data_IF_602534503353
#
_entry.id   IF_602534503353
#
_cell.length_a   1.000
_cell.length_b   1.000
_cell.length_c   1.000
_cell.angle_alpha   90.00
_cell.angle_beta   90.00
_cell.angle_gamma   90.00
#
_symmetry.space_group_name_H-M   'P 1'
#
loop_
_entity.id
_entity.type
_entity.pdbx_description
1 polymer ?
#
# COMPACT_ATOMS: atom_id res chain seq x y z
N UNK A 1 2.08 6.12 -13.63
CA UNK A 1 1.71 7.22 -12.67
C UNK A 1 1.66 6.28 -11.24
N UNK A 2 0.14 5.54 -11.60
CA UNK A 2 0.06 4.28 -9.86
C UNK A 2 1.14 3.46 -10.00
N UNK A 3 1.98 2.98 -11.00
CA UNK A 3 2.72 2.33 -10.34
C UNK A 3 4.22 3.13 -9.91
N UNK A 4 4.21 4.63 -10.51
CA UNK A 4 5.82 5.14 -10.21
C UNK A 4 5.33 5.72 -8.74
N UNK A 5 4.24 5.88 -8.12
CA UNK A 5 3.77 5.98 -6.95
C UNK A 5 3.72 4.66 -5.97
N UNK A 6 3.82 3.64 -6.51
CA UNK A 6 3.96 2.42 -5.28
C UNK A 6 5.24 2.21 -5.45
N UNK A 7 6.28 2.44 -6.32
CA UNK A 7 7.64 2.24 -6.45
C UNK A 7 8.28 3.61 -5.42
N UNK A 8 7.59 4.91 -5.33
CA UNK A 8 7.91 5.51 -4.54
C UNK A 8 7.99 5.45 -3.10
N UNK A 9 6.90 4.43 -2.78
CA UNK A 9 6.20 3.79 -1.73
C UNK A 9 7.52 2.90 -1.16
N UNK A 10 7.57 1.94 -1.88
CA UNK A 10 8.87 1.03 -2.02
C UNK A 10 10.26 1.02 -1.75
N UNK A 11 10.38 2.44 -2.30
CA UNK A 11 11.72 2.80 -2.08
C UNK A 11 11.72 3.56 -0.68
N UNK A 12 10.42 4.12 -0.26
CA UNK A 12 10.65 4.86 0.80
C UNK A 12 10.87 3.96 2.22
N UNK A 13 10.02 2.62 2.23
CA UNK A 13 9.81 2.03 3.05
C UNK A 13 11.19 0.70 2.82
N UNK A 14 11.80 0.47 1.63
CA UNK A 14 13.18 -0.16 2.11
C UNK A 14 14.41 0.39 2.57
N UNK A 15 14.27 1.99 2.15
CA UNK A 15 15.18 2.64 2.89
C UNK A 15 14.96 3.04 4.95
N UNK A 16 13.93 2.78 4.47
CA UNK A 16 13.71 2.84 6.08
C UNK A 16 13.89 1.48 6.76
N UNK A 17 13.58 0.42 6.66
CA UNK A 17 13.68 -1.06 6.72
C UNK A 17 15.36 -0.91 6.39
N UNK A 18 16.52 -0.37 5.68
CA UNK A 18 17.67 -0.48 5.79
C UNK A 18 18.12 0.26 6.97
N UNK A 19 17.44 1.69 7.26
CA UNK A 19 17.86 2.59 7.98
C UNK A 19 18.59 3.33 7.26
N UNK A 20 18.48 3.65 6.32
CA UNK A 20 19.11 4.77 5.75
C UNK A 20 18.40 6.08 6.24
N UNK A 21 19.11 7.32 5.67
CA UNK A 21 18.63 8.19 6.13
C UNK A 21 17.42 9.25 5.10
N UNK A 22 16.87 9.80 5.26
CA UNK A 22 15.57 10.23 4.47
C UNK A 22 16.44 11.24 3.36
N UNK A 23 17.52 11.86 3.65
CA UNK A 23 18.02 12.78 1.95
C UNK A 23 18.83 11.85 1.49
N UNK A 24 19.39 10.43 1.58
CA UNK A 24 19.39 9.14 1.00
C UNK A 24 18.95 8.88 -0.32
N UNK A 25 17.59 8.05 0.87
CA UNK A 25 16.16 8.12 0.29
C UNK A 25 15.97 8.76 -0.63
N UNK A 26 15.54 10.35 -0.39
CA UNK A 26 15.70 11.26 -1.42
C UNK A 26 16.60 11.38 -2.42
N UNK A 27 17.34 11.57 -2.46
CA UNK A 27 18.72 11.36 -3.45
C UNK A 27 18.69 10.02 -4.43
N UNK A 28 17.86 9.36 -3.97
CA UNK A 28 17.91 7.85 -4.32
C UNK A 28 16.93 7.98 -5.12
N UNK A 29 15.71 8.03 -5.18
CA UNK A 29 14.03 8.58 -5.95
C UNK A 29 14.47 9.39 -7.15
N UNK A 30 15.61 10.82 -6.74
CA UNK A 30 15.64 11.52 -8.04
C UNK A 30 16.41 11.10 -8.52
N UNK A 31 17.71 10.18 -8.52
CA UNK A 31 18.23 9.47 -9.36
C UNK A 31 17.40 8.79 -9.96
N UNK A 32 16.43 7.92 -9.70
CA UNK A 32 16.55 7.00 -10.78
C UNK A 32 15.11 7.60 -11.64
N UNK A 33 15.19 8.58 -12.53
CA UNK A 33 14.91 9.20 -13.62
C UNK A 33 12.88 9.32 -13.41
N UNK A 34 12.53 9.42 -11.87
CA UNK A 34 11.02 9.66 -11.50
C UNK A 34 10.86 11.09 -11.34
N UNK A 35 9.95 11.45 -12.33
CA UNK A 35 10.07 12.44 -12.81
C UNK A 35 8.70 12.73 -11.25
N UNK A 36 8.96 12.60 -10.35
CA UNK A 36 7.71 12.84 -9.46
C UNK A 36 8.27 13.85 -8.18
N UNK A 37 7.20 14.48 -8.36
CA UNK A 37 7.20 16.03 -7.79
C UNK A 37 7.43 15.55 -5.98
N UNK A 38 8.15 16.83 -5.22
CA UNK A 38 8.71 16.62 -4.02
C UNK A 38 7.45 16.70 -3.22
N UNK A 39 6.39 17.22 -3.66
CA UNK A 39 4.77 17.06 -2.51
C UNK A 39 4.56 15.72 -2.88
N UNK A 40 4.82 14.95 -3.83
CA UNK A 40 4.29 13.33 -3.90
C UNK A 40 5.24 12.55 -2.93
N UNK A 41 6.34 12.74 -2.99
CA UNK A 41 7.23 12.13 -2.06
C UNK A 41 7.09 12.54 -0.33
N UNK A 42 6.75 13.68 -0.48
CA UNK A 42 5.89 14.11 0.83
C UNK A 42 4.87 13.43 1.88
N UNK A 43 3.82 13.14 0.98
CA UNK A 43 3.05 12.44 1.01
C UNK A 43 2.70 10.95 1.28
N UNK A 44 3.62 10.22 0.53
CA UNK A 44 3.97 8.90 0.41
C UNK A 44 4.73 8.68 2.11
N UNK A 45 5.71 10.06 2.18
CA UNK A 45 6.01 9.54 3.74
C UNK A 45 5.23 9.53 4.66
N UNK A 46 4.08 10.81 4.37
CA UNK A 46 2.75 10.99 5.47
C UNK A 46 2.04 9.73 5.94
N UNK A 47 1.76 8.80 4.20
CA UNK A 47 1.30 7.93 4.26
C UNK A 47 1.98 6.47 5.27
N UNK A 48 3.10 6.26 4.94
CA UNK A 48 4.06 4.86 5.58
C UNK A 48 3.35 5.96 6.99
N UNK A 49 3.97 6.47 7.04
CA UNK A 49 4.48 7.55 8.86
C UNK A 49 2.21 7.02 9.37
N UNK A 50 1.54 7.71 9.27
CA UNK A 50 0.08 7.24 9.50
C UNK A 50 -0.01 5.86 9.59
N UNK A 51 0.04 4.81 8.43
CA UNK A 51 -0.04 3.40 8.74
C UNK A 51 0.67 2.87 9.76
N UNK A 52 2.16 3.31 9.68
CA UNK A 52 2.85 2.93 11.43
C UNK A 52 2.26 3.15 12.19
N UNK A 53 2.00 4.32 12.61
CA UNK A 53 1.20 4.53 13.98
C UNK A 53 -0.21 3.83 14.40
N UNK A 54 -1.36 3.55 13.04
CA UNK A 54 -1.85 2.98 13.12
C UNK A 54 -1.74 1.91 13.56
N UNK A 55 -0.60 1.06 12.62
CA UNK A 55 -0.72 -0.63 13.50
C UNK A 55 0.14 -0.60 14.26
N UNK A 56 0.43 0.19 15.02
CA UNK A 56 1.24 0.50 16.43
C UNK A 56 0.35 0.87 17.86
N UNK A 57 -0.59 1.50 17.08
CA UNK A 57 -2.06 1.65 18.19
C UNK A 57 -3.34 0.80 17.82
N UNK A 58 -2.73 -0.37 16.93
CA UNK A 58 -3.89 -1.54 17.02
C UNK A 58 -3.25 -2.37 17.51
N UNK A 59 -2.27 -3.00 17.79
CA UNK A 59 -1.79 -3.96 17.79
C UNK A 59 -1.00 -4.21 19.40
N UNK A 60 -1.94 -4.66 20.47
CA UNK A 60 -0.86 -4.01 21.77
C UNK A 60 0.36 -5.46 21.69
N UNK A 61 0.95 -6.45 20.52
CA UNK A 61 1.89 -7.23 20.39
C UNK A 61 2.78 -7.09 19.53
N UNK A 62 3.52 -6.04 19.76
CA UNK A 62 4.98 -5.67 18.93
C UNK A 62 5.59 -6.99 18.67
N UNK A 63 5.30 -8.19 18.15
CA UNK A 63 6.34 -9.32 18.07
C UNK A 63 6.72 -8.75 16.33
N UNK A 64 7.40 -7.94 15.81
CA UNK A 64 8.07 -8.37 14.68
C UNK A 64 8.65 -8.86 14.47
N UNK A 65 8.89 -9.72 15.24
CA UNK A 65 10.07 -11.53 14.76
C UNK A 65 9.46 -11.97 13.69
N UNK A 66 10.61 -11.89 12.53
CA UNK A 66 10.47 -12.18 11.52
C UNK A 66 9.45 -13.51 11.14
N UNK A 67 8.08 -12.79 10.79
CA UNK A 67 7.37 -14.03 10.68
C UNK A 67 7.34 -14.73 9.49
N UNK A 68 7.45 -15.32 9.14
CA UNK A 68 7.89 -16.00 7.99
C UNK A 68 6.59 -16.73 7.10
N UNK A 69 5.78 -15.32 6.22
CA UNK A 69 4.41 -15.88 5.55
C UNK A 69 4.66 -17.08 3.81
N UNK A 70 3.90 -17.64 3.85
CA UNK A 70 4.01 -18.53 3.25
C UNK A 70 2.64 -18.34 2.26
N UNK A 71 2.27 -18.50 1.20
CA UNK A 71 1.14 -18.68 0.63
C UNK A 71 0.72 -20.18 0.55
N UNK A 72 -0.72 -20.13 0.88
CA UNK A 72 -1.14 -21.69 0.25
C UNK A 72 -1.19 -21.84 -1.62
N UNK A 73 -1.46 -23.31 -1.78
CA UNK A 73 -1.44 -23.30 -3.33
C UNK A 73 -2.81 -22.80 -4.03
N UNK A 74 -3.50 -22.59 -3.04
CA UNK A 74 -5.09 -21.94 -3.76
C UNK A 74 -4.42 -20.38 -3.86
N UNK A 75 -3.84 -19.68 -2.69
CA UNK A 75 -3.83 -18.56 -2.99
C UNK A 75 -2.72 -18.23 -3.83
N UNK A 76 -2.12 -18.95 -4.03
CA UNK A 76 -0.61 -18.97 -5.05
C UNK A 76 -1.77 -18.91 -6.62
N UNK A 77 -2.20 -20.33 -6.84
CA UNK A 77 -2.93 -20.01 -8.16
C UNK A 77 -3.84 -19.13 -8.34
N UNK A 78 -4.26 -18.07 -7.37
CA UNK A 78 -5.22 -17.24 -7.35
C UNK A 78 -4.38 -15.61 -7.72
N UNK A 79 -3.72 -16.07 -7.52
CA UNK A 79 -2.97 -14.21 -7.60
C UNK A 79 -1.84 -14.10 -8.77
N UNK A 80 -1.18 -15.56 -8.85
CA UNK A 80 -0.13 -16.13 -9.88
C UNK A 80 1.14 -15.61 -9.22
N UNK A 81 2.17 -16.25 -9.75
CA UNK A 81 3.24 -17.10 -9.08
C UNK A 81 4.21 -14.92 -9.14
N UNK A 82 3.95 -14.25 -10.08
CA UNK A 82 4.58 -13.14 -9.79
C UNK A 82 4.30 -11.96 -9.07
N UNK A 83 2.59 -12.39 -8.47
CA UNK A 83 2.01 -11.08 -7.78
C UNK A 83 2.32 -11.65 -6.34
N UNK A 84 2.23 -12.83 -6.43
CA UNK A 84 2.52 -13.34 -5.23
C UNK A 84 4.26 -13.24 -4.35
N UNK A 85 4.90 -13.47 -5.20
CA UNK A 85 6.26 -12.69 -5.08
C UNK A 85 6.60 -11.60 -4.73
N UNK A 86 5.64 -10.77 -5.67
CA UNK A 86 5.25 -8.99 -5.12
C UNK A 86 4.93 -8.92 -3.91
N UNK A 87 3.94 -9.24 -3.32
CA UNK A 87 3.44 -9.04 -2.08
C UNK A 87 4.49 -9.56 -1.30
N UNK A 88 5.18 -10.83 -1.27
CA UNK A 88 6.30 -10.97 0.19
C UNK A 88 7.27 -10.70 0.03
N UNK A 89 7.75 -9.99 -1.16
CA UNK A 89 8.46 -8.39 -1.31
C UNK A 89 8.17 -7.60 -0.36
N UNK A 90 7.09 -6.98 -0.51
CA UNK A 90 6.24 -5.88 0.61
C UNK A 90 6.17 -6.05 1.79
N UNK A 91 5.88 -7.42 2.18
CA UNK A 91 5.51 -7.70 3.16
C UNK A 91 7.17 -7.75 4.59
N UNK A 92 8.19 -8.34 3.25
CA UNK A 92 9.69 -8.71 4.24
C UNK A 92 10.03 -7.25 4.45
N UNK A 93 9.60 -5.89 3.25
CA UNK A 93 10.41 -4.81 3.97
C UNK A 93 9.28 -4.26 5.22
N UNK A 94 8.52 -5.06 5.46
CA UNK A 94 7.71 -4.08 6.07
C UNK A 94 6.05 -2.99 6.03
N UNK A 95 6.54 -2.82 4.70
CA UNK A 95 5.81 -1.78 3.92
C UNK A 95 3.97 -2.58 4.37
N UNK A 96 3.86 -3.74 4.14
CA UNK A 96 2.56 -4.62 4.15
C UNK A 96 2.61 -5.27 5.36
N UNK A 97 1.59 -5.62 6.43
CA UNK A 97 1.45 -6.55 7.50
C UNK A 97 0.51 -7.86 7.55
N UNK A 98 0.34 -8.61 8.20
CA UNK A 98 -0.55 -10.10 7.66
C UNK A 98 -1.83 -9.56 7.17
N UNK A 99 -2.66 -9.12 8.08
CA UNK A 99 -3.70 -8.30 8.17
C UNK A 99 -4.28 -7.03 6.76
N UNK A 100 -2.99 -6.72 5.81
CA UNK A 100 -3.13 -6.31 4.48
C UNK A 100 -2.90 -7.34 4.02
N UNK A 101 -2.56 -8.21 3.74
CA UNK A 101 -2.18 -9.51 2.70
C UNK A 101 -3.46 -10.14 2.78
N UNK A 102 -3.64 -10.52 3.91
CA UNK A 102 -5.27 -11.10 4.12
C UNK A 102 -6.52 -10.30 3.24
N UNK A 103 -6.17 -9.13 3.53
CA UNK A 103 -7.51 -8.06 2.85
C UNK A 103 -7.32 -8.11 1.45
N UNK A 104 -5.71 -8.04 1.04
CA UNK A 104 -5.46 -7.92 -0.61
C UNK A 104 -6.06 -9.22 -0.97
N UNK A 105 -6.09 -10.16 -0.35
CA UNK A 105 -6.10 -11.53 -1.09
C UNK A 105 -8.00 -11.90 -1.37
N UNK A 106 -8.28 -11.27 -0.09
CA UNK A 106 -9.89 -11.14 -0.14
C UNK A 106 -10.47 -10.43 -1.15
N UNK A 107 -9.69 -9.48 -1.47
CA UNK A 107 -10.46 -8.21 -2.36
C UNK A 107 -10.00 -8.79 -3.72
N UNK A 108 -8.99 -9.43 -3.80
CA UNK A 108 -8.97 -10.27 -5.02
C UNK A 108 -9.43 -11.37 -5.53
N UNK A 109 -10.10 -12.69 -4.12
CA UNK A 109 -11.01 -13.45 -4.80
C UNK A 109 -12.65 -13.25 -4.97
N UNK A 110 -12.84 -11.86 -4.92
CA UNK A 110 -14.01 -10.99 -5.36
C UNK A 110 -13.83 -11.03 -6.80
N UNK A 111 -13.19 -10.99 -7.69
CA UNK A 111 -12.63 -10.42 -9.10
C UNK A 111 -13.38 -11.59 -9.87
N UNK A 112 -13.90 -10.92 -10.76
CA UNK A 112 -15.02 -11.88 -11.60
C UNK A 112 -14.13 -12.92 -12.50
N UNK A 113 -13.59 -14.14 -12.37
CA UNK A 113 -12.33 -14.57 -12.90
C UNK A 113 -11.51 -13.70 -14.17
N UNK A 114 -10.59 -13.74 -13.26
CA UNK A 114 -9.18 -13.50 -14.19
C UNK A 114 -8.05 -12.99 -13.41
N UNK A 115 -7.42 -13.57 -14.24
CA UNK A 115 -5.88 -13.16 -13.25
C UNK A 115 -5.80 -12.01 -13.23
N UNK A 116 -5.26 -11.19 -11.68
CA UNK A 116 -5.55 -9.89 -11.85
C UNK A 116 -4.46 -9.04 -12.45
N UNK A 117 -4.23 -8.05 -12.91
CA UNK A 117 -2.89 -7.43 -13.59
C UNK A 117 -2.20 -6.62 -12.65
N UNK A 118 -0.72 -6.19 -13.00
CA UNK A 118 0.27 -5.81 -12.30
C UNK A 118 -0.77 -4.52 -11.67
N UNK A 119 -1.21 -3.85 -12.71
CA UNK A 119 -1.76 -2.23 -12.39
C UNK A 119 -2.85 -2.43 -11.36
N UNK A 120 -3.59 -3.74 -11.16
CA UNK A 120 -4.50 -3.86 -10.61
C UNK A 120 -4.09 -4.27 -9.20
N UNK A 121 -3.06 -4.42 -9.46
CA UNK A 121 -2.44 -5.20 -7.50
C UNK A 121 -1.82 -3.61 -7.50
N UNK A 122 -1.05 -2.53 -7.78
CA UNK A 122 -0.80 -1.39 -7.14
C UNK A 122 -1.99 -0.59 -6.74
N UNK A 123 -3.06 -0.80 -7.46
CA UNK A 123 -3.80 -0.58 -7.05
C UNK A 123 -4.52 -0.37 -5.41
N UNK A 124 -4.53 -1.99 -5.17
CA UNK A 124 -4.90 -2.75 -4.19
C UNK A 124 -4.05 -2.23 -3.05
N UNK A 125 -2.69 -1.69 -3.70
CA UNK A 125 -1.49 -1.41 -2.82
C UNK A 125 -2.04 -0.28 -2.01
N UNK A 126 -1.95 0.78 -2.96
CA UNK A 126 -2.63 2.05 -2.76
C UNK A 126 -3.55 2.40 -2.26
N UNK A 127 -4.23 1.66 -1.90
CA UNK A 127 -5.94 1.26 -1.62
C UNK A 127 -5.50 1.39 0.36
N UNK A 128 -4.40 0.66 0.79
CA UNK A 128 -4.46 0.52 1.87
C UNK A 128 -3.47 1.45 2.97
N UNK A 129 -3.11 3.03 2.06
CA UNK A 129 -2.25 3.60 2.32
C UNK A 129 -3.14 5.27 2.38
N UNK A 130 -4.17 5.03 1.04
CA UNK A 130 -5.43 6.21 1.14
C UNK A 130 -6.08 5.89 1.99
N UNK A 131 -6.62 5.83 2.93
CA UNK A 131 -7.53 5.80 4.10
C UNK A 131 -8.82 5.96 3.41
N UNK A 132 -9.58 5.56 2.36
CA UNK A 132 -10.46 5.87 0.99
C UNK A 132 -11.82 5.67 2.01
N UNK A 133 -11.45 4.69 3.26
CA UNK A 133 -12.85 5.07 4.38
C UNK A 133 -13.19 6.29 4.56
N UNK A 134 -12.32 6.80 4.72
CA UNK A 134 -12.21 8.41 5.53
C UNK A 134 -12.86 9.11 4.59
N UNK A 135 -12.39 9.08 3.11
CA UNK A 135 -12.93 10.28 2.54
C UNK A 135 -14.05 10.40 2.06
N UNK A 136 -14.92 9.21 2.13
CA UNK A 136 -16.32 9.50 2.43
C UNK A 136 -16.86 7.96 3.49
N UNK A 137 -16.75 8.57 4.84
CA UNK A 137 -17.69 7.79 5.68
C UNK A 137 -19.44 7.28 5.27
N UNK A 138 -19.44 5.87 5.11
CA UNK A 138 -20.57 5.34 4.46
C UNK A 138 -21.95 6.69 5.59
N UNK A 139 -22.30 7.59 4.44
CA UNK A 139 -23.53 8.11 5.63
C UNK A 139 -23.27 9.73 5.54
N UNK A 140 -21.78 10.00 5.17
CA UNK A 140 -21.33 11.63 4.68
C UNK A 140 -22.28 12.28 3.92
N UNK A 141 -23.65 12.97 4.83
CA UNK A 141 -24.07 14.05 4.14
C UNK A 141 -23.46 15.06 3.47
N UNK A 142 -22.35 15.09 3.47
CA UNK A 142 -21.51 15.71 1.98
C UNK A 142 -21.49 15.43 0.63
N UNK A 143 -21.90 14.08 0.39
CA UNK A 143 -22.16 13.75 -1.08
C UNK A 143 -23.78 14.32 -1.43
N UNK A 144 -24.84 13.77 -0.19
CA UNK A 144 -25.72 14.87 -0.76
C UNK A 144 -26.19 16.39 -1.00
N UNK A 145 -25.19 17.15 -0.03
CA UNK A 145 -25.18 18.78 -0.38
C UNK A 145 -24.17 19.39 -1.69
N UNK A 146 -23.58 18.66 -2.33
CA UNK A 146 -22.47 18.74 -3.61
C UNK A 146 -23.55 18.68 -4.82
N UNK A 147 -24.98 18.24 -4.66
CA UNK A 147 -25.91 17.94 -5.80
C UNK A 147 -26.90 19.31 -5.83
N UNK A 148 -27.08 19.39 -4.68
CA UNK A 148 -27.63 20.68 -4.25
C UNK A 148 -27.57 22.02 -5.09
N UNK A 149 -27.55 22.14 -6.79
CA UNK A 149 -27.05 23.64 -7.43
C UNK A 149 -28.47 23.86 -7.34
N UNK A 150 -29.23 25.07 -6.08
CA UNK A 150 -30.38 25.70 -6.19
C UNK A 150 -29.72 27.12 -7.79
N UNK A 151 -30.92 26.68 -8.40
CA UNK A 151 -30.63 27.99 -9.68
C UNK A 151 -31.99 28.09 -10.20
#
# INVERSE_FOLDING_TARGET
MITDLVKVLEIIANGIHRKHTPEEIFHQISSEKHTVDSNVIAAAYSWIYEKLLKDFTSNCSYNRSGSLRFFSSEETNLLGMVNANYLLHFYNIGLLNEKDLDKIIEQISRFPHGTVSLNDFNVLILALFLDVDKITPAGSRKMLYSSDKIN
#
